data_IF_887661201334
#
_entry.id   IF_887661201334
#
_cell.length_a   1.000
_cell.length_b   1.000
_cell.length_c   1.000
_cell.angle_alpha   90.00
_cell.angle_beta   90.00
_cell.angle_gamma   90.00
#
_symmetry.space_group_name_H-M   'P 1'
#
loop_
_entity.id
_entity.type
_entity.pdbx_description
1 polymer ?
#
# COMPACT_ATOMS: atom_id res chain seq x y z
N UNK A 1 42.47 -15.39 10.30
CA UNK A 1 41.96 -14.54 11.41
C UNK A 1 41.82 -13.29 11.20
N UNK A 2 40.73 -12.97 11.32
CA UNK A 2 40.30 -11.71 10.82
C UNK A 2 39.07 -11.43 12.11
N UNK A 3 39.05 -10.40 12.92
CA UNK A 3 37.92 -10.82 14.28
C UNK A 3 36.54 -11.07 13.47
N UNK A 4 36.09 -11.59 14.50
CA UNK A 4 34.20 -11.89 14.43
C UNK A 4 33.94 -11.17 15.07
N UNK A 5 33.42 -9.42 14.32
CA UNK A 5 32.87 -8.01 15.13
C UNK A 5 31.78 -7.65 13.97
N UNK A 6 31.64 -8.02 12.58
CA UNK A 6 31.19 -6.90 11.66
C UNK A 6 29.75 -8.23 11.21
N UNK A 7 29.87 -9.02 12.27
CA UNK A 7 28.02 -9.75 11.44
C UNK A 7 26.94 -9.77 12.34
N UNK A 8 26.76 -8.66 13.22
CA UNK A 8 25.28 -8.37 13.79
C UNK A 8 25.03 -7.15 13.91
N UNK A 9 24.15 -6.73 12.55
CA UNK A 9 23.13 -5.54 12.61
C UNK A 9 22.18 -5.77 11.32
N UNK A 10 21.46 -6.68 10.67
CA UNK A 10 20.74 -6.71 9.63
C UNK A 10 19.17 -6.89 10.55
N UNK A 11 19.18 -5.82 10.75
CA UNK A 11 17.38 -6.23 11.44
C UNK A 11 16.47 -6.28 10.57
N UNK A 12 15.67 -7.48 10.78
CA UNK A 12 14.56 -7.37 9.68
C UNK A 12 13.96 -6.13 9.76
N UNK A 13 13.03 -6.00 8.75
CA UNK A 13 11.94 -5.28 8.72
C UNK A 13 10.79 -5.49 7.61
N UNK A 14 10.33 -6.25 8.00
CA UNK A 14 8.86 -6.92 8.64
C UNK A 14 7.73 -5.85 7.94
N UNK A 15 7.25 -5.54 6.86
CA UNK A 15 5.77 -4.86 6.24
C UNK A 15 4.99 -5.70 6.38
N UNK A 16 4.37 -5.78 7.28
CA UNK A 16 2.80 -6.56 7.63
C UNK A 16 1.53 -5.27 7.47
N UNK A 17 1.13 -5.25 5.89
CA UNK A 17 -0.22 -4.57 6.02
C UNK A 17 -1.50 -5.76 6.33
N UNK A 18 -1.17 -5.84 7.72
CA UNK A 18 -2.60 -6.39 8.14
C UNK A 18 -3.80 -5.62 8.41
N UNK A 19 -5.19 -6.00 7.53
CA UNK A 19 -6.80 -5.48 8.13
C UNK A 19 -6.74 -6.42 9.08
N UNK A 20 -7.15 -5.85 10.56
CA UNK A 20 -8.22 -5.57 11.52
C UNK A 20 -7.74 -6.96 12.67
N UNK A 21 -7.61 -6.08 13.44
CA UNK A 21 -7.92 -6.45 14.81
C UNK A 21 -6.97 -7.00 16.76
N UNK A 22 -7.56 -6.59 17.90
CA UNK A 22 -6.76 -6.91 19.23
C UNK A 22 -5.75 -6.33 19.42
N UNK A 23 -5.22 -6.08 21.10
CA UNK A 23 -6.44 -5.88 22.35
C UNK A 23 -5.42 -4.88 23.06
N UNK A 24 -5.99 -4.12 23.97
CA UNK A 24 -6.15 -2.97 24.97
C UNK A 24 -5.34 -3.97 25.90
N UNK A 25 -4.46 -3.00 26.73
CA UNK A 25 -4.22 -2.78 28.27
C UNK A 25 -3.87 -1.82 28.89
N UNK A 26 -4.91 -1.25 29.42
CA UNK A 26 -5.53 -0.06 30.33
C UNK A 26 -3.92 0.57 31.29
N UNK A 27 -4.96 1.64 32.00
CA UNK A 27 -3.54 2.34 32.58
C UNK A 27 -3.21 3.81 32.47
N UNK A 28 -3.85 5.16 32.50
CA UNK A 28 -4.55 5.64 33.90
C UNK A 28 -5.21 6.89 33.69
N UNK A 29 -6.47 7.16 33.68
CA UNK A 29 -6.66 8.97 33.79
C UNK A 29 -6.23 9.67 34.66
N UNK A 30 -5.80 10.78 33.29
CA UNK A 30 -5.35 12.04 33.94
C UNK A 30 -5.92 13.13 32.63
N UNK A 31 -7.46 13.24 32.59
CA UNK A 31 -7.93 14.97 32.04
C UNK A 31 -9.21 14.79 31.46
N UNK A 32 -10.17 15.03 32.19
CA UNK A 32 -11.59 15.92 32.29
C UNK A 32 -11.86 16.32 30.97
N UNK A 33 -12.05 15.97 29.47
CA UNK A 33 -12.66 16.31 28.59
C UNK A 33 -12.98 15.24 27.87
N UNK A 34 -14.71 14.37 28.00
CA UNK A 34 -14.73 13.26 27.09
C UNK A 34 -15.44 13.84 26.02
N UNK A 35 -14.64 13.93 25.23
CA UNK A 35 -14.88 13.54 23.62
C UNK A 35 -14.88 11.93 23.37
N UNK A 36 -16.03 11.32 23.60
CA UNK A 36 -16.06 9.85 22.91
C UNK A 36 -15.54 10.31 21.83
N UNK A 37 -14.61 8.84 21.02
CA UNK A 37 -13.40 8.74 20.37
C UNK A 37 -14.63 8.42 18.79
N UNK A 38 -14.79 9.34 18.14
CA UNK A 38 -15.62 9.53 17.06
C UNK A 38 -15.70 7.77 16.51
N UNK A 39 -16.45 7.38 16.73
CA UNK A 39 -17.42 5.99 16.08
C UNK A 39 -17.56 6.60 14.77
N UNK A 40 -16.27 6.40 13.80
CA UNK A 40 -16.94 7.07 12.72
C UNK A 40 -17.97 6.35 12.04
N UNK A 41 -18.84 7.19 11.57
CA UNK A 41 -20.56 6.36 11.16
C UNK A 41 -19.56 6.05 9.68
N UNK A 42 -19.19 4.31 9.63
CA UNK A 42 -19.46 4.23 8.52
C UNK A 42 -20.87 3.48 7.82
N UNK A 43 -20.91 3.84 6.65
CA UNK A 43 -22.33 4.00 5.67
C UNK A 43 -21.88 3.75 4.17
N UNK A 44 -21.90 2.61 3.96
CA UNK A 44 -21.33 2.09 2.82
C UNK A 44 -22.80 2.61 1.89
N UNK A 45 -23.73 3.14 1.93
CA UNK A 45 -24.67 3.26 1.08
C UNK A 45 -24.47 5.08 1.27
N UNK A 46 -23.87 5.73 1.35
CA UNK A 46 -23.33 7.20 1.18
C UNK A 46 -22.41 7.14 -0.13
N UNK A 47 -21.91 5.97 -0.50
CA UNK A 47 -21.04 6.16 -1.34
C UNK A 47 -21.33 5.06 -2.55
N UNK A 48 -22.21 5.35 -3.24
CA UNK A 48 -23.04 3.97 -4.26
C UNK A 48 -22.47 3.79 -5.39
N UNK A 49 -21.32 4.30 -5.49
CA UNK A 49 -21.26 3.72 -7.05
C UNK A 49 -20.00 2.54 -6.93
N UNK A 50 -20.84 1.68 -7.83
CA UNK A 50 -20.20 0.59 -8.00
C UNK A 50 -18.56 -0.15 -8.84
N UNK A 51 -18.78 1.12 -10.03
CA UNK A 51 -17.49 1.13 -10.60
C UNK A 51 -17.25 2.67 -11.33
N UNK A 52 -16.35 2.96 -12.12
CA UNK A 52 -16.02 4.21 -12.76
C UNK A 52 -15.52 3.99 -13.92
N UNK A 53 -16.04 4.30 -14.86
CA UNK A 53 -15.41 4.45 -16.13
C UNK A 53 -13.98 5.37 -16.25
N UNK A 54 -13.09 4.91 -16.34
CA UNK A 54 -11.55 5.96 -16.80
C UNK A 54 -10.57 5.47 -17.49
N UNK A 55 -11.56 4.85 -19.00
CA UNK A 55 -10.95 4.47 -19.88
C UNK A 55 -11.44 4.84 -21.24
N UNK A 56 -10.68 4.77 -22.24
CA UNK A 56 -11.17 5.53 -23.70
C UNK A 56 -11.23 7.18 -23.43
N UNK A 57 -12.24 7.48 -23.79
CA UNK A 57 -12.48 9.51 -23.59
C UNK A 57 -12.83 9.31 -22.42
N UNK A 58 -12.59 8.56 -21.03
CA UNK A 58 -12.26 9.23 -20.00
C UNK A 58 -11.18 8.80 -18.97
N UNK A 59 -10.06 8.97 -19.84
CA UNK A 59 -8.43 8.58 -19.27
C UNK A 59 -8.30 10.21 -18.82
N UNK A 60 -8.50 10.82 -19.03
CA UNK A 60 -7.83 11.59 -18.01
C UNK A 60 -8.31 11.76 -16.31
N UNK A 61 -9.61 11.00 -16.25
CA UNK A 61 -10.01 10.20 -14.62
C UNK A 61 -8.76 9.78 -14.09
N UNK A 62 -7.83 9.06 -14.85
CA UNK A 62 -6.99 8.40 -14.38
C UNK A 62 -5.45 9.30 -13.76
N UNK A 63 -5.43 10.74 -14.68
CA UNK A 63 -4.61 11.56 -13.61
C UNK A 63 -5.02 11.99 -12.67
N UNK A 64 -6.18 12.84 -12.99
CA UNK A 64 -6.75 13.09 -11.93
C UNK A 64 -6.86 12.19 -10.57
N UNK A 65 -7.25 10.91 -10.62
CA UNK A 65 -7.30 10.20 -9.55
C UNK A 65 -5.63 9.71 -9.04
N UNK A 66 -5.06 10.11 -9.64
CA UNK A 66 -3.74 9.53 -9.19
C UNK A 66 -3.00 11.22 -8.48
N UNK A 67 -3.21 12.20 -9.19
CA UNK A 67 -3.49 13.31 -8.45
C UNK A 67 -4.25 13.75 -7.34
N UNK A 68 -5.26 12.99 -7.08
CA UNK A 68 -5.61 12.97 -6.00
C UNK A 68 -5.18 12.31 -5.01
N UNK A 69 -4.65 11.24 -5.45
CA UNK A 69 -4.37 9.90 -4.50
C UNK A 69 -3.10 10.78 -3.75
N UNK A 70 -2.22 11.42 -4.52
CA UNK A 70 -0.78 12.33 -4.02
C UNK A 70 -1.20 13.27 -2.92
N UNK A 71 -1.99 14.34 -3.21
CA UNK A 71 -2.80 15.33 -2.06
C UNK A 71 -3.44 14.97 -1.21
N UNK A 72 -3.58 14.24 -0.97
CA UNK A 72 -5.02 13.57 0.04
C UNK A 72 -3.58 12.63 0.92
N UNK A 73 -2.56 11.89 0.26
CA UNK A 73 -2.12 11.67 1.10
C UNK A 73 -0.37 12.36 1.48
N UNK A 74 -0.23 13.10 0.53
CA UNK A 74 0.64 14.82 1.05
C UNK A 74 -0.01 14.61 2.26
N UNK A 75 -1.46 15.38 2.09
CA UNK A 75 -1.92 16.08 2.96
C UNK A 75 -2.03 15.01 4.41
N UNK A 76 -2.26 14.29 4.56
CA UNK A 76 -2.17 12.88 5.63
C UNK A 76 -0.92 13.36 6.00
N UNK A 77 0.32 13.44 5.73
CA UNK A 77 1.32 13.23 6.47
C UNK A 77 2.30 14.26 6.67
N UNK A 78 1.79 15.45 6.11
CA UNK A 78 2.18 16.70 6.24
C UNK A 78 1.71 17.80 6.78
N UNK A 79 0.36 17.71 6.69
CA UNK A 79 -0.82 18.91 6.84
C UNK A 79 -0.51 18.81 8.80
N UNK A 80 -0.07 19.82 9.51
CA UNK A 80 -0.85 19.80 11.09
C UNK A 80 -1.77 19.76 11.54
N UNK A 81 -2.88 20.05 10.83
CA UNK A 81 -4.43 20.16 11.22
C UNK A 81 -5.26 18.20 10.43
N UNK A 82 -4.45 17.83 9.72
CA UNK A 82 -5.19 16.65 9.29
C UNK A 82 -4.61 15.40 9.58
N UNK A 83 -3.04 15.58 10.08
CA UNK A 83 -2.34 14.40 10.85
C UNK A 83 -2.62 14.04 12.15
N UNK A 84 -4.01 14.33 12.67
CA UNK A 84 -5.04 14.31 14.05
C UNK A 84 -6.14 13.25 13.81
N UNK A 85 -6.22 12.11 14.41
CA UNK A 85 -6.79 11.27 14.93
C UNK A 85 -8.62 11.83 14.84
N UNK A 86 -8.68 13.04 15.04
CA UNK A 86 -10.29 13.78 15.10
C UNK A 86 -10.88 13.90 13.82
N UNK A 87 -10.05 13.65 12.93
CA UNK A 87 -10.24 14.31 11.61
C UNK A 87 -10.93 12.77 10.69
N UNK A 88 -11.81 13.17 9.85
CA UNK A 88 -12.62 11.88 9.02
C UNK A 88 -11.47 11.94 8.10
N UNK A 89 -10.40 11.45 7.83
CA UNK A 89 -10.01 11.25 6.48
C UNK A 89 -9.92 10.71 5.51
N UNK A 90 -10.12 9.72 5.33
CA UNK A 90 -10.36 8.06 4.59
C UNK A 90 -11.78 9.02 3.89
N UNK A 91 -13.30 9.46 4.78
CA UNK A 91 -14.66 9.91 4.10
C UNK A 91 -14.18 11.38 3.82
N UNK A 92 -13.32 12.12 3.58
CA UNK A 92 -12.58 13.02 2.76
C UNK A 92 -12.06 12.49 0.88
N UNK A 93 -11.48 11.68 1.44
CA UNK A 93 -11.23 10.84 0.49
C UNK A 93 -12.23 10.16 -0.64
N UNK A 94 -13.33 9.40 0.34
CA UNK A 94 -14.32 9.37 -0.55
C UNK A 94 -15.46 10.25 -1.03
N UNK A 95 -15.61 11.63 -0.65
CA UNK A 95 -16.08 12.39 -1.24
C UNK A 95 -15.87 13.33 -2.19
N UNK A 96 -14.43 12.77 -2.26
CA UNK A 96 -13.19 13.82 -3.44
C UNK A 96 -13.45 12.81 -4.82
N UNK A 97 -13.78 11.35 -4.21
CA UNK A 97 -13.74 10.05 -5.02
C UNK A 97 -15.14 10.36 -6.03
N UNK A 98 -16.00 10.85 -5.05
CA UNK A 98 -17.43 10.82 -6.04
C UNK A 98 -17.55 11.87 -7.00
N UNK A 99 -16.88 13.35 -6.61
CA UNK A 99 -16.62 14.71 -7.23
C UNK A 99 -15.90 14.26 -8.52
N UNK A 100 -14.98 13.35 -8.75
CA UNK A 100 -13.97 13.17 -10.00
C UNK A 100 -14.81 13.07 -11.33
N UNK A 101 -16.37 13.18 -11.25
CA UNK A 101 -16.57 12.57 -12.61
C UNK A 101 -17.30 13.88 -13.29
N UNK A 102 -17.04 14.78 -12.24
CA UNK A 102 -17.22 16.54 -12.28
C UNK A 102 -16.33 17.42 -12.65
N UNK A 103 -15.09 16.88 -12.98
CA UNK A 103 -13.54 17.85 -12.88
C UNK A 103 -13.55 17.46 -14.43
N UNK A 104 -14.49 18.66 -15.25
CA UNK A 104 -14.52 18.52 -16.30
C UNK A 104 -13.47 19.35 -17.17
N UNK A 105 -12.27 19.87 -16.54
CA UNK A 105 -11.17 20.45 -16.96
C UNK A 105 -10.75 20.46 -15.51
N UNK A 106 -9.03 20.77 -15.55
CA UNK A 106 -7.89 21.24 -14.61
C UNK A 106 -8.76 22.27 -13.44
N UNK A 107 -9.10 23.68 -14.18
CA UNK A 107 -9.80 24.61 -12.94
C UNK A 107 -10.41 23.79 -12.31
N UNK A 108 -11.49 23.58 -12.46
CA UNK A 108 -12.74 22.68 -11.46
C UNK A 108 -12.07 21.77 -10.30
N UNK A 109 -10.88 20.96 -10.94
CA UNK A 109 -10.32 19.73 -10.36
C UNK A 109 -9.56 20.69 -9.23
N UNK A 110 -8.67 21.24 -9.75
CA UNK A 110 -7.62 22.34 -8.67
C UNK A 110 -8.98 23.50 -7.78
N UNK A 111 -9.75 23.74 -7.89
CA UNK A 111 -10.43 24.45 -7.14
C UNK A 111 -11.16 23.42 -5.99
N UNK A 112 -11.36 22.01 -6.43
CA UNK A 112 -11.73 21.11 -5.28
C UNK A 112 -10.55 20.77 -4.28
N UNK A 113 -9.58 20.55 -5.11
CA UNK A 113 -8.23 20.12 -4.39
C UNK A 113 -7.73 21.61 -3.63
N UNK A 114 -7.74 22.96 -3.95
CA UNK A 114 -7.36 23.89 -3.42
C UNK A 114 -8.44 23.90 -2.06
N UNK A 115 -9.77 23.66 -2.07
CA UNK A 115 -10.80 23.27 -1.20
C UNK A 115 -10.59 22.97 -0.11
N UNK A 116 -9.92 21.71 -0.51
CA UNK A 116 -9.75 19.91 -0.17
C UNK A 116 -8.55 20.75 1.50
N UNK A 117 -7.48 21.65 1.25
CA UNK A 117 -6.42 21.93 1.70
C UNK A 117 -6.99 23.28 2.42
N UNK A 118 -7.57 24.26 2.06
CA UNK A 118 -8.14 25.10 2.96
C UNK A 118 -8.96 24.76 3.89
N UNK A 119 -10.11 24.04 3.66
CA UNK A 119 -10.99 23.32 4.48
C UNK A 119 -10.10 22.49 5.78
N UNK A 120 -9.13 22.19 5.79
CA UNK A 120 -7.98 21.84 7.00
C UNK A 120 -7.59 22.86 7.83
N UNK A 121 -8.10 24.43 7.68
CA UNK A 121 -7.63 25.19 8.72
C UNK A 121 -6.37 25.31 8.20
N UNK A 122 -6.70 26.72 9.46
CA UNK A 122 -5.48 27.48 9.56
C UNK A 122 -4.10 26.90 9.77
N UNK A 123 -3.01 27.33 9.24
CA UNK A 123 -1.65 26.67 10.45
C UNK A 123 -0.53 27.77 10.02
N UNK A 124 0.56 27.18 11.08
CA UNK A 124 1.72 28.17 10.65
C UNK A 124 2.81 27.20 10.22
N UNK A 125 3.73 28.65 9.36
CA UNK A 125 4.75 28.38 8.47
C UNK A 125 5.85 28.24 9.63
N UNK A 126 6.87 26.69 9.36
CA UNK A 126 8.20 26.83 9.87
C UNK A 126 9.57 27.84 9.08
N UNK A 127 9.50 28.76 9.50
CA UNK A 127 10.61 29.80 8.79
C UNK A 127 12.00 29.56 9.10
N UNK A 128 12.34 28.77 9.82
CA UNK A 128 13.52 28.52 11.09
C UNK A 128 13.85 27.64 11.19
N UNK A 129 13.10 26.26 11.23
CA UNK A 129 13.71 25.02 11.36
C UNK A 129 14.82 24.51 10.09
N UNK A 130 16.00 24.48 9.98
CA UNK A 130 16.87 24.00 9.13
C UNK A 130 16.59 22.06 8.91
N UNK A 131 16.96 21.88 7.65
CA UNK A 131 16.36 20.26 7.50
C UNK A 131 17.29 19.43 8.49
N UNK A 132 16.49 18.50 8.54
CA UNK A 132 17.41 17.21 9.38
C UNK A 132 19.14 17.16 8.74
N UNK A 133 19.93 17.31 10.03
CA UNK A 133 20.84 16.57 9.04
C UNK A 133 20.86 15.31 8.44
N UNK A 134 21.15 15.15 7.26
CA UNK A 134 21.67 13.94 6.27
C UNK A 134 21.92 12.62 6.77
N UNK A 135 22.07 12.50 7.96
CA UNK A 135 23.15 11.65 8.48
C UNK A 135 21.60 10.80 9.45
N UNK A 136 20.97 11.53 9.53
CA UNK A 136 19.22 10.80 9.95
C UNK A 136 18.30 10.85 9.39
N UNK A 137 18.48 10.78 7.98
CA UNK A 137 17.20 10.57 6.69
C UNK A 137 18.01 9.97 5.56
N UNK A 138 17.57 8.27 6.07
CA UNK A 138 18.27 7.26 4.65
C UNK A 138 17.50 7.65 3.68
N UNK A 139 16.24 8.43 3.68
CA UNK A 139 15.06 8.47 2.74
C UNK A 139 14.16 9.34 3.04
N UNK A 140 14.13 10.53 1.94
CA UNK A 140 12.87 11.53 1.82
C UNK A 140 11.96 10.61 1.14
N UNK A 141 10.50 11.39 1.24
CA UNK A 141 9.58 11.04 0.25
C UNK A 141 10.01 11.89 -0.98
N UNK A 142 9.51 11.88 -2.08
CA UNK A 142 9.60 12.46 -2.83
C UNK A 142 8.68 13.29 -3.43
N UNK A 143 8.57 14.44 -3.08
CA UNK A 143 7.55 15.58 -3.07
C UNK A 143 7.66 16.55 -4.90
N UNK A 144 9.16 15.81 -5.66
CA UNK A 144 9.27 16.75 -6.76
C UNK A 144 7.61 16.59 -7.48
N UNK A 145 6.98 15.79 -7.17
CA UNK A 145 5.53 15.90 -8.22
C UNK A 145 4.73 16.68 -7.72
N UNK A 146 4.56 18.04 -6.94
CA UNK A 146 4.08 18.97 -6.76
C UNK A 146 4.95 19.74 -7.88
N UNK A 147 5.90 20.10 -7.98
CA UNK A 147 6.32 20.84 -8.94
C UNK A 147 6.30 20.10 -10.79
N UNK A 148 6.20 18.94 -10.51
CA UNK A 148 6.14 18.48 -12.55
C UNK A 148 4.83 18.76 -12.50
N UNK A 149 3.80 18.74 -11.46
CA UNK A 149 2.31 18.02 -11.54
C UNK A 149 1.68 19.70 -12.65
N UNK A 150 0.68 19.17 -13.60
CA UNK A 150 -0.21 20.76 -14.12
C UNK A 150 -1.31 20.43 -13.08
N UNK A 151 -0.76 21.41 -12.14
CA UNK A 151 -1.69 22.32 -11.39
C UNK A 151 -1.84 23.80 -11.41
N UNK A 152 -2.69 24.69 -11.24
CA UNK A 152 -2.49 25.46 -10.81
C UNK A 152 -1.43 26.47 -9.83
N UNK A 153 -1.09 27.25 -10.11
CA UNK A 153 -0.16 28.08 -9.34
C UNK A 153 -0.44 28.55 -7.74
N UNK A 154 -1.82 28.32 -8.09
CA UNK A 154 -2.97 28.47 -6.10
C UNK A 154 -2.68 27.23 -5.25
N UNK A 155 -3.14 26.33 -6.18
CA UNK A 155 -2.54 25.22 -5.56
C UNK A 155 -1.41 24.78 -4.91
N UNK A 156 -0.45 24.86 -5.85
CA UNK A 156 1.14 24.83 -5.98
C UNK A 156 1.52 25.40 -4.38
N UNK A 157 1.24 26.60 -4.61
CA UNK A 157 1.87 27.79 -3.38
C UNK A 157 0.90 26.84 -1.92
N UNK A 158 -0.10 26.70 -1.72
CA UNK A 158 -0.70 26.17 -1.11
C UNK A 158 -0.18 24.85 -0.59
N UNK A 159 0.36 24.15 -1.41
CA UNK A 159 0.96 22.75 -1.07
C UNK A 159 2.80 22.97 -0.54
N UNK A 160 3.34 23.70 -0.95
CA UNK A 160 4.78 24.50 -0.64
C UNK A 160 4.22 24.78 0.79
N UNK A 161 3.62 25.87 1.03
CA UNK A 161 3.06 26.18 2.47
C UNK A 161 3.18 24.91 3.28
N UNK A 162 2.17 24.17 3.28
CA UNK A 162 1.94 22.81 3.98
C UNK A 162 3.45 22.18 3.76
N UNK A 163 3.93 21.75 2.84
CA UNK A 163 5.67 21.55 2.87
C UNK A 163 6.39 21.75 4.00
N UNK A 164 6.29 23.42 4.31
CA UNK A 164 6.79 23.81 5.25
C UNK A 164 6.01 24.59 6.58
N UNK A 165 5.12 23.69 6.70
CA UNK A 165 4.30 23.77 7.90
C UNK A 165 4.66 23.23 9.11
N UNK A 166 4.62 24.33 10.38
CA UNK A 166 5.61 24.32 11.58
C UNK A 166 4.58 22.87 12.12
N UNK A 167 4.98 21.86 12.46
CA UNK A 167 4.85 20.32 13.07
C UNK A 167 5.57 20.07 14.34
N UNK A 168 4.34 20.29 15.48
CA UNK A 168 4.69 20.41 16.75
C UNK A 168 4.42 18.86 17.19
N UNK A 169 4.30 17.95 16.75
CA UNK A 169 3.72 16.83 16.91
C UNK A 169 3.66 16.20 15.99
N UNK A 170 3.77 14.46 16.23
CA UNK A 170 3.83 13.78 14.96
C UNK A 170 2.53 13.11 14.86
N UNK A 171 2.44 12.64 13.25
CA UNK A 171 1.19 12.14 12.81
C UNK A 171 0.49 11.19 13.84
N UNK A 172 -0.75 11.46 14.26
CA UNK A 172 -1.64 10.42 15.10
C UNK A 172 -1.66 9.42 14.24
N UNK A 173 -2.15 9.61 12.85
CA UNK A 173 -2.59 8.37 12.21
C UNK A 173 -1.32 7.15 11.74
N UNK A 174 -0.40 7.61 12.58
CA UNK A 174 1.11 6.58 12.13
C UNK A 174 1.67 6.40 13.88
N UNK A 175 1.35 5.15 14.35
CA UNK A 175 2.01 5.16 15.52
C UNK A 175 3.21 3.94 15.32
N UNK A 176 4.37 4.57 15.86
CA UNK A 176 5.67 3.16 16.24
C UNK A 176 4.88 1.76 16.69
N UNK A 177 4.87 0.84 15.90
CA UNK A 177 5.28 -0.27 16.53
C UNK A 177 6.07 -1.01 16.73
N UNK A 178 6.82 -2.20 17.26
CA UNK A 178 7.92 -2.53 17.46
C UNK A 178 8.99 -2.57 16.57
N UNK A 179 8.44 -2.76 15.47
CA UNK A 179 9.16 -3.55 13.81
C UNK A 179 8.43 -2.26 12.50
N UNK A 180 7.28 -2.06 12.76
CA UNK A 180 6.45 -1.60 11.91
C UNK A 180 5.97 -0.27 12.28
N UNK A 181 4.77 0.57 11.67
CA UNK A 181 4.26 0.96 12.17
C UNK A 181 2.28 0.74 12.00
N UNK A 182 1.48 0.96 13.57
CA UNK A 182 0.28 0.93 13.44
C UNK A 182 -0.61 2.00 12.94
N UNK A 183 -1.09 1.82 11.61
CA UNK A 183 -2.12 2.71 11.24
C UNK A 183 -3.68 3.02 12.28
N UNK A 184 -3.99 4.34 12.53
CA UNK A 184 -4.82 4.71 13.39
C UNK A 184 -5.96 5.18 12.78
N UNK A 185 -7.32 5.80 13.43
CA UNK A 185 -7.77 6.45 12.49
C UNK A 185 -8.61 6.58 11.20
N UNK A 186 -8.14 4.74 10.46
CA UNK A 186 -8.44 4.33 9.19
C UNK A 186 -9.97 3.56 9.38
N UNK A 187 -10.85 4.02 8.22
CA UNK A 187 -12.29 3.13 8.15
C UNK A 187 -12.12 1.35 8.24
N UNK A 188 -12.22 0.50 9.07
CA UNK A 188 -12.53 -0.63 8.99
C UNK A 188 -13.13 -0.78 7.28
N UNK A 189 -12.81 -1.59 6.70
CA UNK A 189 -13.90 -1.63 5.39
C UNK A 189 -14.76 -3.20 5.16
N UNK A 190 -15.74 -3.35 6.08
CA UNK A 190 -16.57 -4.79 5.47
C UNK A 190 -16.23 -4.67 4.15
N UNK A 191 -16.68 -6.51 3.95
CA UNK A 191 -16.70 -7.30 2.48
C UNK A 191 -17.88 -6.62 1.50
N UNK A 192 -18.70 -5.99 2.08
CA UNK A 192 -19.87 -5.46 1.24
C UNK A 192 -18.88 -4.19 0.60
N UNK A 193 -18.29 -3.59 0.98
CA UNK A 193 -17.42 -2.29 0.54
C UNK A 193 -16.41 -2.47 -0.54
N UNK A 194 -16.13 -3.32 -0.64
CA UNK A 194 -14.91 -3.69 -1.76
C UNK A 194 -15.83 -4.27 -3.25
N UNK A 195 -17.58 -3.85 -3.81
CA UNK A 195 -18.36 -3.66 -4.55
C UNK A 195 -18.44 -2.51 -4.61
N UNK A 196 -18.55 -1.08 -3.90
CA UNK A 196 -18.12 -0.19 -4.47
C UNK A 196 -16.66 1.03 -4.67
N UNK A 197 -16.31 1.71 -5.53
CA UNK A 197 -16.00 1.94 -6.46
C UNK A 197 -14.67 2.34 -5.66
N UNK A 198 -15.31 3.84 -4.93
CA UNK A 198 -14.44 4.70 -3.80
C UNK A 198 -13.77 3.99 -2.78
N UNK A 199 -14.56 2.49 -2.03
CA UNK A 199 -13.70 1.64 -1.30
C UNK A 199 -12.54 1.12 -1.49
N UNK A 200 -12.58 0.71 -3.18
CA UNK A 200 -11.28 0.37 -3.89
C UNK A 200 -10.54 1.27 -4.10
N UNK A 201 -10.45 2.00 -4.30
CA UNK A 201 -9.46 3.44 -4.97
C UNK A 201 -9.08 3.71 -3.83
N UNK A 202 -9.88 4.23 -2.56
CA UNK A 202 -9.43 4.14 -0.84
C UNK A 202 -8.56 2.91 -0.89
N UNK A 203 -8.58 1.82 -1.31
CA UNK A 203 -8.07 0.92 -0.70
C UNK A 203 -6.49 0.94 -1.53
N UNK A 204 -6.70 1.12 -2.86
CA UNK A 204 -5.16 1.49 -3.76
C UNK A 204 -4.40 2.87 -3.17
N UNK A 205 -5.25 4.04 -2.24
CA UNK A 205 -4.78 5.17 -2.51
C UNK A 205 -3.58 5.14 -1.02
N UNK A 206 -4.52 4.05 0.02
CA UNK A 206 -3.46 3.97 0.98
C UNK A 206 -2.27 3.09 0.80
N UNK A 207 -2.37 1.90 0.03
CA UNK A 207 -1.16 1.42 0.00
C UNK A 207 -0.26 2.42 -1.23
N UNK A 208 -0.41 3.08 -1.93
CA UNK A 208 0.35 4.03 -2.57
C UNK A 208 1.27 4.82 -1.79
N UNK A 209 0.56 5.49 -1.04
CA UNK A 209 1.00 6.45 -0.29
C UNK A 209 2.01 6.11 1.06
N UNK A 210 1.10 4.76 1.56
CA UNK A 210 2.03 3.69 2.12
C UNK A 210 3.39 3.29 2.21
N UNK A 211 3.50 3.10 0.54
CA UNK A 211 5.16 2.66 -0.06
C UNK A 211 5.73 3.93 -0.19
N UNK A 212 4.77 5.44 -0.73
CA UNK A 212 5.69 6.24 -1.01
C UNK A 212 6.35 7.14 0.03
N UNK A 213 5.43 7.14 1.27
CA UNK A 213 6.14 7.92 2.39
C UNK A 213 7.11 6.77 3.40
N UNK A 214 6.88 5.55 3.74
CA UNK A 214 7.14 4.61 4.30
C UNK A 214 7.95 3.37 3.86
N UNK A 215 8.04 3.16 2.73
CA UNK A 215 9.27 2.12 2.13
C UNK A 215 10.54 2.47 2.42
N UNK A 216 11.55 1.78 2.98
CA UNK A 216 12.75 2.23 2.71
C UNK A 216 13.40 1.98 1.67
N UNK A 217 13.07 0.51 0.68
CA UNK A 217 13.65 0.59 -0.32
C UNK A 217 12.65 0.80 -1.69
N UNK A 218 12.18 2.08 -1.83
CA UNK A 218 11.56 2.42 -2.84
C UNK A 218 12.63 2.87 -4.01
N UNK A 219 13.79 2.99 -4.04
CA UNK A 219 14.98 3.69 -5.03
C UNK A 219 15.45 2.10 -5.32
N UNK A 220 15.34 1.05 -4.96
CA UNK A 220 15.59 0.06 -5.26
C UNK A 220 14.48 -1.08 -6.42
N UNK A 221 13.48 -0.58 -6.34
CA UNK A 221 12.54 -1.24 -6.96
C UNK A 221 13.09 -0.98 -8.31
N UNK A 222 12.66 -2.22 -9.54
CA UNK A 222 12.48 -2.10 -10.69
C UNK A 222 12.17 -1.50 -11.51
N UNK A 223 10.77 -0.83 -11.16
CA UNK A 223 10.42 0.34 -11.45
C UNK A 223 9.88 1.92 -11.06
N UNK A 224 9.63 2.87 -11.32
CA UNK A 224 9.34 4.23 -10.47
C UNK A 224 8.04 3.77 -10.00
N UNK A 225 7.77 4.03 -8.70
CA UNK A 225 6.94 3.99 -8.02
C UNK A 225 5.56 4.80 -8.67
N UNK A 226 6.02 5.52 -8.93
CA UNK A 226 4.95 6.86 -10.24
C UNK A 226 4.23 6.05 -10.97
N UNK A 227 4.13 4.94 -11.62
CA UNK A 227 3.86 4.06 -12.60
C UNK A 227 3.10 3.37 -12.01
N UNK A 228 2.51 3.24 -10.44
CA UNK A 228 1.49 2.12 -10.21
C UNK A 228 0.47 2.72 -10.28
N UNK A 229 0.27 3.92 -10.27
CA UNK A 229 -1.49 4.78 -10.07
C UNK A 229 -1.75 4.31 -11.25
N UNK A 230 -1.36 4.96 -12.86
CA UNK A 230 -1.97 5.02 -13.45
C UNK A 230 -2.32 3.29 -14.28
N UNK A 231 -1.01 2.53 -13.88
CA UNK A 231 -1.52 0.93 -14.03
C UNK A 231 -2.54 0.02 -13.41
N UNK A 232 -2.96 1.27 -12.40
CA UNK A 232 -3.67 -0.03 -10.98
C UNK A 232 -5.52 0.95 -10.88
N UNK A 233 -5.21 1.89 -11.38
CA UNK A 233 -6.64 2.47 -11.40
C UNK A 233 -7.40 1.89 -12.37
N UNK A 234 -7.11 1.73 -13.51
CA UNK A 234 -8.69 1.25 -14.30
C UNK A 234 -8.94 -0.10 -14.03
N UNK A 235 -7.66 -0.99 -13.42
CA UNK A 235 -7.97 -2.35 -12.88
C UNK A 235 -8.92 -2.74 -11.80
N UNK A 236 -8.85 -1.50 -11.10
CA UNK A 236 -9.63 -1.25 -9.74
C UNK A 236 -10.80 -0.82 -9.72
N UNK A 237 -11.22 0.24 -10.70
CA UNK A 237 -12.39 1.21 -11.22
C UNK A 237 -13.52 0.96 -11.27
N UNK A 238 -13.13 0.29 -12.78
CA UNK A 238 -13.85 -0.83 -14.18
C UNK A 238 -14.73 -2.18 -13.60
N UNK A 239 -14.17 -2.80 -12.54
CA UNK A 239 -15.02 -3.72 -12.39
C UNK A 239 -15.21 -3.60 -10.65
N UNK A 240 -16.26 -4.35 -10.27
CA UNK A 240 -16.98 -4.44 -8.63
C UNK A 240 -16.34 -5.67 -8.38
N UNK A 241 -15.74 -6.58 -9.26
CA UNK A 241 -15.05 -7.71 -8.54
C UNK A 241 -14.49 -7.90 -7.44
N UNK A 242 -14.67 -7.98 -6.37
CA UNK A 242 -13.88 -8.02 -5.26
C UNK A 242 -11.91 -9.36 -5.83
N UNK A 243 -12.93 -10.70 -6.55
CA UNK A 243 -11.64 -11.06 -6.91
C UNK A 243 -10.62 -10.43 -7.71
N UNK A 244 -11.07 -9.71 -8.77
CA UNK A 244 -10.13 -8.80 -9.65
C UNK A 244 -9.70 -7.67 -8.89
N UNK A 245 -9.99 -7.07 -7.83
CA UNK A 245 -9.32 -6.01 -6.87
C UNK A 245 -8.37 -6.78 -6.26
N UNK A 246 -8.40 -7.77 -5.71
CA UNK A 246 -7.68 -8.73 -4.64
C UNK A 246 -6.60 -9.04 -5.40
N UNK A 247 -6.61 -9.00 -6.86
CA UNK A 247 -5.61 -10.14 -7.64
C UNK A 247 -4.78 -8.27 -7.96
N UNK A 248 -5.45 -7.67 -7.92
CA UNK A 248 -4.67 -6.50 -8.68
C UNK A 248 -3.90 -5.93 -7.51
N UNK A 249 -4.59 -5.92 -6.06
CA UNK A 249 -3.48 -5.44 -4.94
C UNK A 249 -2.67 -6.57 -5.09
N UNK A 250 -2.62 -7.42 -5.19
CA UNK A 250 -1.69 -8.72 -4.75
C UNK A 250 -0.58 -8.40 -6.13
N UNK A 251 -0.83 -8.28 -7.50
CA UNK A 251 0.15 -7.79 -8.51
C UNK A 251 0.86 -6.82 -8.04
N UNK A 252 0.12 -5.75 -7.31
CA UNK A 252 1.17 -4.56 -7.08
C UNK A 252 1.81 -4.73 -6.11
N UNK A 253 1.60 -5.19 -4.96
CA UNK A 253 2.36 -5.99 -4.21
C UNK A 253 4.05 -6.56 -4.45
N UNK A 254 3.89 -6.89 -5.44
CA UNK A 254 5.17 -7.57 -6.21
C UNK A 254 5.83 -6.34 -7.31
N UNK A 255 4.99 -5.45 -6.88
CA UNK A 255 6.20 -3.84 -7.68
C UNK A 255 6.95 -3.19 -6.39
N UNK A 256 7.12 -3.94 -5.48
CA UNK A 256 7.80 -3.27 -4.22
C UNK A 256 8.97 -4.29 -4.15
N UNK A 257 9.18 -5.51 -4.98
CA UNK A 257 10.70 -6.28 -5.29
C UNK A 257 10.95 -7.07 -3.98
N UNK A 258 10.69 -6.71 -2.96
CA UNK A 258 10.76 -7.49 -1.53
C UNK A 258 9.88 -8.78 -0.87
N UNK A 259 10.84 -9.49 -0.20
CA UNK A 259 10.20 -11.34 -0.47
C UNK A 259 9.25 -10.76 0.95
N UNK A 260 9.34 -9.66 2.13
CA UNK A 260 8.79 -9.78 3.21
C UNK A 260 7.30 -9.03 2.68
N UNK A 261 7.21 -8.55 1.86
CA UNK A 261 5.59 -8.29 1.65
C UNK A 261 4.99 -9.20 1.16
N UNK A 262 3.59 -9.03 1.85
CA UNK A 262 2.50 -10.36 1.52
C UNK A 262 1.75 -9.64 1.82
N UNK A 263 0.58 -9.48 1.30
CA UNK A 263 -1.51 -9.15 1.55
C UNK A 263 -2.07 -10.68 2.03
N UNK A 264 -2.77 -9.75 3.13
CA UNK A 264 -4.13 -10.72 4.03
C UNK A 264 -5.08 -9.94 4.14
N UNK A 265 -6.18 -11.08 4.52
CA UNK A 265 -7.68 -10.40 4.73
C UNK A 265 -8.16 -10.25 3.47
N UNK A 266 -8.09 -11.44 2.46
CA UNK A 266 -8.93 -11.88 1.23
C UNK A 266 -9.86 -12.38 1.55
N UNK A 267 -11.21 -11.69 1.01
CA UNK A 267 -12.76 -12.58 0.84
C UNK A 267 -12.70 -13.20 -0.13
N UNK A 268 -12.20 -13.30 -1.26
CA UNK A 268 -12.16 -14.63 -2.34
C UNK A 268 -11.18 -15.34 -2.13
N UNK A 269 -11.19 -16.51 -2.07
CA UNK A 269 -10.62 -17.88 -1.94
C UNK A 269 -9.25 -17.72 -3.12
N UNK A 270 -8.20 -16.66 -2.72
CA UNK A 270 -7.51 -16.63 -3.59
C UNK A 270 -6.69 -17.96 -3.40
N UNK A 271 -6.58 -18.69 -2.57
CA UNK A 271 -5.56 -19.84 -2.65
C UNK A 271 -6.68 -21.03 -3.62
N UNK A 272 -7.52 -20.63 -3.92
CA UNK A 272 -8.16 -22.08 -4.88
C UNK A 272 -6.98 -21.77 -5.96
N UNK A 273 -6.84 -20.36 -6.38
CA UNK A 273 -5.68 -20.18 -7.32
C UNK A 273 -4.51 -20.53 -7.43
N UNK A 274 -3.80 -20.71 -6.42
CA UNK A 274 -2.30 -21.60 -5.91
C UNK A 274 -3.26 -23.30 -5.64
N UNK A 275 -4.46 -23.80 -5.75
CA UNK A 275 -5.08 -25.29 -6.08
C UNK A 275 -4.99 -25.04 -4.10
N UNK A 276 -5.57 -26.40 -4.03
CA UNK A 276 -5.57 -26.90 -2.24
C UNK A 276 -4.54 -28.00 -1.79
N UNK A 277 -3.45 -28.60 -2.74
CA UNK A 277 -2.28 -29.43 -2.20
C UNK A 277 -1.02 -29.05 -2.41
N UNK A 278 -0.39 -29.15 -1.31
CA UNK A 278 0.49 -28.61 -1.47
C UNK A 278 1.68 -30.21 -1.34
N UNK A 279 2.83 -29.43 -2.01
CA UNK A 279 3.99 -30.84 -2.19
C UNK A 279 4.20 -30.88 -0.77
N UNK A 280 4.81 -32.27 -0.03
CA UNK A 280 5.62 -31.91 0.91
C UNK A 280 7.08 -32.28 0.90
N UNK A 281 7.43 -31.39 0.05
CA UNK A 281 9.07 -30.57 0.18
C UNK A 281 9.26 -28.88 0.13
N UNK A 282 9.79 -28.69 0.74
CA UNK A 282 10.48 -27.10 0.82
C UNK A 282 11.20 -26.74 -0.43
N UNK A 283 10.79 -25.93 -1.27
CA UNK A 283 11.53 -25.32 -2.14
C UNK A 283 12.25 -23.67 -2.04
N UNK A 284 13.38 -23.92 -2.42
CA UNK A 284 13.97 -22.47 -2.70
C UNK A 284 14.26 -22.06 -3.32
N UNK A 285 14.24 -20.77 -3.94
CA UNK A 285 14.72 -20.03 -4.61
C UNK A 285 16.40 -18.93 -4.73
N UNK A 286 17.39 -19.70 -5.38
CA UNK A 286 18.75 -19.16 -4.84
C UNK A 286 19.22 -18.80 -6.49
N UNK A 287 18.85 -17.30 -6.77
CA UNK A 287 18.77 -16.63 -8.37
C UNK A 287 17.62 -17.13 -8.81
N UNK A 288 18.04 -17.30 -10.15
CA UNK A 288 16.86 -17.78 -11.39
C UNK A 288 16.47 -19.26 -11.11
N UNK A 289 17.09 -20.23 -10.26
CA UNK A 289 16.91 -21.33 -9.81
C UNK A 289 16.36 -21.85 -8.77
N UNK A 290 15.48 -22.99 -8.81
CA UNK A 290 14.64 -23.44 -7.34
C UNK A 290 15.86 -24.75 -6.65
N UNK A 291 15.90 -25.03 -5.98
CA UNK A 291 16.08 -26.06 -5.17
C UNK A 291 15.26 -26.45 -3.97
N UNK A 292 15.37 -27.74 -3.67
CA UNK A 292 14.73 -28.75 -3.04
C UNK A 292 15.55 -28.48 -1.60
N UNK A 293 15.09 -27.94 -0.84
CA UNK A 293 15.68 -27.26 0.60
C UNK A 293 15.25 -28.04 1.74
N UNK A 294 13.78 -28.65 1.64
CA UNK A 294 13.52 -29.88 3.27
C UNK A 294 12.62 -30.76 2.46
N UNK A 295 12.69 -31.76 3.23
CA UNK A 295 11.40 -32.71 3.02
C UNK A 295 10.64 -32.73 4.37
N UNK A 296 9.54 -32.75 4.52
CA UNK A 296 8.44 -32.30 5.16
C UNK A 296 8.07 -33.49 6.10
N UNK A 297 8.42 -34.49 5.20
CA UNK A 297 8.04 -36.10 6.05
C UNK A 297 8.55 -37.23 5.72
N UNK A 298 8.60 -38.61 6.25
CA UNK A 298 9.04 -39.78 5.88
C UNK A 298 8.06 -40.54 5.28
N UNK A 299 7.12 -39.75 4.16
CA UNK A 299 6.18 -40.38 3.45
C UNK A 299 6.19 -40.68 2.06
N UNK A 300 8.04 -39.48 1.77
CA UNK A 300 8.38 -39.76 0.74
C UNK A 300 9.67 -40.30 0.61
N UNK A 301 9.85 -41.55 1.78
CA UNK A 301 11.16 -42.38 1.93
C UNK A 301 11.12 -43.09 0.92
N UNK A 302 10.23 -43.15 -0.13
CA UNK A 302 10.69 -43.82 -1.27
C UNK A 302 10.53 -42.82 -2.60
N UNK A 303 10.27 -41.87 -2.38
CA UNK A 303 10.84 -40.72 -3.47
C UNK A 303 12.40 -40.47 -3.97
N UNK A 304 12.59 -40.38 -5.17
CA UNK A 304 13.65 -40.56 -5.61
C UNK A 304 14.35 -38.55 -5.38
N UNK A 305 13.48 -38.06 -4.87
CA UNK A 305 14.15 -36.61 -4.62
C UNK A 305 14.70 -36.15 -3.09
N UNK A 306 15.97 -35.40 -3.35
CA UNK A 306 16.80 -35.30 -2.36
C UNK A 306 16.84 -33.60 -1.85
N UNK A 307 17.19 -33.25 -0.45
CA UNK A 307 17.99 -31.93 -0.70
C UNK A 307 18.77 -31.22 -1.63
N UNK A 308 18.82 -30.10 -2.09
CA UNK A 308 19.90 -30.09 -3.21
C UNK A 308 19.02 -30.32 -4.75
N UNK A 309 18.49 -31.04 -4.78
CA UNK A 309 17.95 -31.66 -6.34
C UNK A 309 17.29 -29.96 -6.99
N UNK A 310 18.03 -30.15 -8.45
CA UNK A 310 17.21 -28.77 -8.80
C UNK A 310 16.03 -29.33 -9.55
N UNK A 311 14.78 -27.98 -9.21
CA UNK A 311 13.80 -28.17 -9.54
C UNK A 311 13.80 -27.71 -11.50
N UNK A 312 13.69 -28.37 -12.64
CA UNK A 312 14.14 -27.75 -13.65
C UNK A 312 12.62 -26.82 -14.67
N UNK A 313 11.65 -27.77 -13.94
CA UNK A 313 10.08 -27.85 -14.50
C UNK A 313 9.05 -28.41 -13.54
N UNK A 314 8.02 -27.39 -13.61
CA UNK A 314 6.67 -28.12 -12.89
C UNK A 314 5.62 -27.84 -14.17
N UNK A 315 5.05 -28.46 -14.17
CA UNK A 315 3.65 -29.50 -15.21
C UNK A 315 4.09 -28.60 -16.83
N UNK A 316 5.34 -29.41 -16.81
CA UNK A 316 6.02 -29.00 -18.76
C UNK A 316 6.50 -27.79 -18.56
N UNK A 317 6.43 -26.39 -17.33
CA UNK A 317 6.91 -25.08 -17.69
C UNK A 317 8.55 -25.46 -17.39
N UNK A 318 9.18 -24.58 -17.94
CA UNK A 318 10.59 -24.70 -16.90
C UNK A 318 10.66 -23.66 -16.14
N UNK A 319 11.34 -23.75 -15.06
CA UNK A 319 11.42 -23.15 -13.56
C UNK A 319 11.96 -21.45 -14.29
N UNK A 320 12.66 -21.28 -14.87
CA UNK A 320 12.95 -20.08 -15.39
C UNK A 320 12.03 -19.38 -15.87
N UNK A 321 10.93 -20.52 -16.96
CA UNK A 321 9.95 -19.67 -17.84
C UNK A 321 8.49 -19.59 -16.60
N UNK A 322 8.58 -20.12 -15.67
CA UNK A 322 7.48 -19.62 -14.28
C UNK A 322 8.20 -18.25 -13.46
N UNK A 323 9.07 -18.57 -13.11
CA UNK A 323 9.78 -17.48 -12.80
C UNK A 323 9.69 -15.95 -13.30
N UNK A 324 10.11 -16.21 -14.71
CA UNK A 324 9.35 -14.98 -16.07
C UNK A 324 7.85 -14.34 -15.63
N UNK A 325 7.14 -15.53 -15.82
CA UNK A 325 5.80 -15.45 -16.15
C UNK A 325 4.72 -15.06 -14.92
N UNK A 326 5.46 -15.62 -13.80
CA UNK A 326 4.84 -15.47 -12.44
C UNK A 326 5.13 -14.31 -11.52
N UNK A 327 6.68 -13.78 -12.33
CA UNK A 327 7.03 -12.59 -11.72
C UNK A 327 6.14 -11.32 -11.16
N UNK A 328 5.25 -11.31 -11.68
CA UNK A 328 3.74 -10.83 -10.98
C UNK A 328 3.01 -10.67 -9.58
N UNK A 329 3.61 -12.56 -9.29
CA UNK A 329 2.58 -12.77 -8.45
C UNK A 329 3.39 -13.54 -6.84
N UNK A 330 4.63 -14.38 -7.66
CA UNK A 330 5.04 -15.97 -6.81
C UNK A 330 6.74 -15.18 -6.67
N UNK A 331 7.44 -14.03 -6.78
CA UNK A 331 8.70 -13.96 -6.11
C UNK A 331 8.53 -13.14 -5.23
N UNK A 332 7.63 -12.90 -4.50
CA UNK A 332 8.02 -11.91 -3.80
C UNK A 332 7.43 -11.85 -2.18
N UNK A 333 6.58 -12.91 -2.69
CA UNK A 333 5.41 -13.76 -1.54
C UNK A 333 6.32 -14.33 -1.04
N UNK A 334 6.59 -14.97 0.13
CA UNK A 334 6.82 -15.76 0.96
C UNK A 334 4.94 -16.59 1.30
N UNK A 335 4.23 -17.28 -0.08
CA UNK A 335 3.95 -18.06 0.00
C UNK A 335 4.73 -19.26 0.90
N UNK A 336 3.83 -19.99 1.58
CA UNK A 336 4.56 -21.28 2.07
C UNK A 336 5.21 -22.03 0.77
N UNK A 337 6.27 -22.72 0.73
CA UNK A 337 7.10 -22.93 -0.54
C UNK A 337 6.25 -24.25 -1.16
N UNK A 338 5.36 -23.78 -2.08
CA UNK A 338 4.13 -24.49 -2.13
C UNK A 338 4.20 -24.30 -4.06
N UNK A 339 5.16 -25.04 -4.75
CA UNK A 339 4.72 -25.52 -6.32
C UNK A 339 3.75 -26.21 -6.30
N UNK A 340 2.81 -25.44 -6.86
CA UNK A 340 1.44 -25.86 -7.10
C UNK A 340 0.99 -26.38 -8.28
N UNK A 341 0.74 -27.86 -8.51
CA UNK A 341 0.50 -28.35 -9.99
C UNK A 341 -1.09 -28.29 -9.93
N UNK A 342 -1.65 -27.61 -11.15
CA UNK A 342 -2.97 -28.38 -11.41
C UNK A 342 -3.24 -29.13 -11.85
N UNK A 343 -3.95 -30.19 -11.25
CA UNK A 343 -4.26 -31.51 -12.12
C UNK A 343 -5.29 -31.10 -13.31
N UNK A 344 -4.61 -31.76 -14.17
CA UNK A 344 -5.92 -31.87 -15.48
C UNK A 344 -7.29 -32.69 -15.27
#
# INVERSE_FOLDING_TARGET
MIPSSVLHLVWCLAIVVCFTACQRNEVSEHSNTQVAPAQIRYNPDDYPATTMQVTGVHAQRVQNLSLLCKVWGFLKYYHPNAARTDVYWDGRLLDMIERVPEWKNDSIRDADLEQLVVGLGAFSVNNTEGALPDTMVALEADLKWIDSSSISSTLRGLLHKVEHARRDTCSKYMVPDSVTFAFNGEIATPPSCLRKVGYRLLALFRFWNGVHYLFPYRTMMDRPWEEALPSFIPRIAESDSTLLFEKAILELSTWLCDSHVYVSGYQSNLASMFGNTELCMDVKFIRSKAYVASDWNDAFSDSKIKRGDEVLAISGKSVPSIVDSSSAICQHQILPPCIVMSQS
#
